data_IF_445487623162
#
_entry.id   IF_445487623162
#
_cell.length_a   1.000
_cell.length_b   1.000
_cell.length_c   1.000
_cell.angle_alpha   90.00
_cell.angle_beta   90.00
_cell.angle_gamma   90.00
#
_symmetry.space_group_name_H-M   'P 1'
#
loop_
_entity.id
_entity.type
_entity.pdbx_description
1 polymer ?
#
# COMPACT_ATOMS: atom_id res chain seq x y z
N UNK A 1 -9.36 -13.38 -4.55
CA UNK A 1 -7.94 -13.19 -4.97
C UNK A 1 -7.31 -11.93 -4.98
N UNK A 2 -7.85 -10.72 -5.51
CA UNK A 2 -7.56 -9.21 -5.14
C UNK A 2 -7.30 -9.21 -3.28
N UNK A 3 -7.87 -9.44 -2.68
CA UNK A 3 -7.46 -10.19 -0.57
C UNK A 3 -6.42 -10.53 -0.82
N UNK A 4 -5.76 -11.14 -1.62
CA UNK A 4 -4.43 -12.36 -1.50
C UNK A 4 -3.34 -11.20 -2.12
N UNK A 5 -3.53 -10.39 -3.14
CA UNK A 5 -2.58 -9.42 -3.80
C UNK A 5 -2.43 -8.17 -2.74
N UNK A 6 -3.76 -7.71 -2.16
CA UNK A 6 -3.66 -6.85 -1.24
C UNK A 6 -2.70 -6.84 -0.13
N UNK A 7 -2.99 -8.13 0.62
CA UNK A 7 -1.77 -8.58 1.83
C UNK A 7 -0.68 -9.02 1.31
N UNK A 8 -0.69 -9.28 0.63
CA UNK A 8 1.01 -9.57 -0.24
C UNK A 8 1.80 -8.42 -0.46
N UNK A 9 1.05 -7.11 -0.85
CA UNK A 9 1.47 -6.44 -1.62
C UNK A 9 1.79 -5.76 0.09
N UNK A 10 0.76 -5.37 0.78
CA UNK A 10 1.12 -4.93 2.19
C UNK A 10 2.26 -4.95 3.10
N UNK A 11 2.20 -6.76 2.88
CA UNK A 11 3.05 -7.15 3.41
C UNK A 11 4.63 -6.76 3.33
N UNK A 12 4.46 -6.51 1.76
CA UNK A 12 6.30 -6.68 1.08
C UNK A 12 6.92 -5.22 1.32
N UNK A 13 5.57 -4.14 1.39
CA UNK A 13 5.90 -2.61 1.31
C UNK A 13 5.94 -2.22 2.92
N UNK A 14 5.41 -3.08 3.47
CA UNK A 14 6.07 -2.93 5.21
C UNK A 14 7.15 -3.67 5.34
N UNK A 15 7.91 -4.56 5.00
CA UNK A 15 9.09 -5.54 5.17
C UNK A 15 10.16 -4.29 4.73
N UNK A 16 9.57 -3.64 3.35
CA UNK A 16 10.41 -2.35 3.24
C UNK A 16 10.82 -1.58 3.74
N UNK A 17 9.50 -1.05 4.76
CA UNK A 17 9.69 -0.39 5.19
C UNK A 17 10.75 -0.14 6.74
N UNK A 18 10.44 -1.46 7.30
CA UNK A 18 11.00 -2.21 8.48
C UNK A 18 12.56 -1.63 7.61
N UNK A 19 12.96 -2.10 6.89
CA UNK A 19 14.28 -2.78 6.44
C UNK A 19 15.08 -0.81 5.96
N UNK A 20 13.98 -0.51 6.26
CA UNK A 20 14.51 1.24 5.93
C UNK A 20 15.09 1.65 4.25
N UNK A 21 14.42 0.83 3.72
CA UNK A 21 14.56 1.40 2.10
C UNK A 21 14.15 2.47 1.92
N UNK A 22 14.80 3.24 0.68
CA UNK A 22 14.34 4.41 0.08
C UNK A 22 12.54 4.02 -0.44
N UNK A 23 12.09 5.02 -0.19
CA UNK A 23 10.16 5.07 -0.15
C UNK A 23 9.72 4.39 -1.89
N UNK A 24 10.53 5.03 -3.23
CA UNK A 24 10.79 4.77 -4.06
C UNK A 24 10.57 2.59 -3.95
N UNK A 25 11.61 2.22 -3.37
CA UNK A 25 11.91 0.68 -3.19
C UNK A 25 10.59 0.07 -2.77
N UNK A 26 10.18 0.61 -1.62
CA UNK A 26 8.77 0.25 -0.89
C UNK A 26 7.70 0.02 -1.51
N UNK A 27 7.40 0.63 -2.85
CA UNK A 27 6.28 0.83 -3.37
C UNK A 27 6.86 0.05 -4.75
N UNK A 28 7.94 -0.04 -4.95
CA UNK A 28 8.51 -1.39 -6.30
C UNK A 28 7.98 -2.59 -5.46
N UNK A 29 8.13 -2.81 -4.56
CA UNK A 29 8.44 -4.48 -3.75
C UNK A 29 6.52 -4.55 -3.60
N UNK A 30 6.09 -3.75 -3.59
CA UNK A 30 4.67 -4.00 -3.47
C UNK A 30 4.05 -4.24 -4.98
N UNK A 31 4.39 -3.25 -5.81
CA UNK A 31 3.82 -3.55 -7.26
C UNK A 31 4.38 -4.92 -7.74
N UNK A 32 5.37 -5.66 -7.21
CA UNK A 32 6.45 -6.74 -7.47
C UNK A 32 5.22 -7.88 -7.18
N UNK A 33 4.96 -7.50 -6.01
CA UNK A 33 4.44 -8.72 -4.98
C UNK A 33 3.04 -8.50 -5.89
N UNK A 34 1.96 -7.69 -6.24
CA UNK A 34 0.96 -7.87 -7.13
C UNK A 34 1.21 -8.12 -8.54
N UNK A 35 2.07 -7.77 -9.08
CA UNK A 35 2.73 -9.18 -10.33
C UNK A 35 2.64 -10.05 -10.36
N UNK A 36 2.64 -10.89 -8.89
CA UNK A 36 3.25 -12.26 -8.72
C UNK A 36 1.99 -13.45 -9.01
N UNK A 37 0.67 -12.32 -8.09
CA UNK A 37 -0.46 -12.86 -7.93
C UNK A 37 -1.26 -12.21 -9.22
N UNK A 38 -1.04 -11.72 -10.25
CA UNK A 38 -1.62 -11.32 -11.55
C UNK A 38 -0.83 -11.16 -12.28
N UNK A 39 -0.01 -12.15 -12.96
CA UNK A 39 1.08 -12.05 -14.17
C UNK A 39 0.58 -11.64 -15.35
N UNK A 40 -0.81 -11.43 -15.57
CA UNK A 40 -2.16 -11.70 -16.84
C UNK A 40 -1.95 -9.95 -17.09
N UNK A 41 -1.98 -9.29 -15.51
CA UNK A 41 -2.36 -8.01 -15.70
C UNK A 41 -1.10 -6.99 -16.71
N UNK A 42 -1.29 -5.62 -17.21
CA UNK A 42 -0.33 -5.07 -17.86
C UNK A 42 0.08 -4.41 -16.58
N UNK A 43 1.88 -4.04 -16.84
CA UNK A 43 2.51 -3.58 -15.55
C UNK A 43 2.07 -2.71 -15.24
N UNK A 44 1.19 -1.45 -15.92
CA UNK A 44 0.85 0.28 -15.86
C UNK A 44 -0.30 -0.40 -14.74
N UNK A 45 -1.20 -1.26 -14.83
CA UNK A 45 -2.30 -1.72 -14.31
C UNK A 45 -2.20 -2.11 -12.53
N UNK A 46 -1.02 -3.45 -13.22
CA UNK A 46 -0.43 -3.29 -11.74
C UNK A 46 -0.24 -2.58 -10.90
N UNK A 47 0.66 -1.60 -11.48
CA UNK A 47 1.50 -0.75 -10.27
C UNK A 47 -0.05 0.38 -9.67
N UNK A 48 -0.71 0.71 -10.79
CA UNK A 48 -2.09 1.40 -9.64
C UNK A 48 -2.48 0.41 -8.94
N UNK A 49 -2.94 -0.37 -8.72
CA UNK A 49 -3.61 -1.53 -8.06
C UNK A 49 -2.80 -1.12 -7.29
N UNK A 50 -1.57 -1.87 -7.24
CA UNK A 50 -0.59 -1.58 -5.54
C UNK A 50 -0.53 -0.68 -5.18
N UNK A 51 -0.31 0.32 -5.91
CA UNK A 51 -0.16 2.00 -5.02
C UNK A 51 -1.51 2.04 -4.27
N UNK A 52 -2.63 2.43 -4.79
CA UNK A 52 -3.89 2.61 -4.68
C UNK A 52 -4.00 1.49 -3.27
N UNK A 53 -3.30 0.33 -2.81
CA UNK A 53 -4.22 -0.42 -1.69
C UNK A 53 -3.36 0.28 -0.62
N UNK A 54 -1.39 0.77 -1.00
CA UNK A 54 -0.68 1.04 0.09
C UNK A 54 -1.08 2.24 0.30
N UNK A 55 -2.09 3.11 -0.41
CA UNK A 55 -2.53 4.59 -0.22
C UNK A 55 -4.04 4.14 1.00
N UNK A 56 -4.54 3.47 0.36
CA UNK A 56 -5.93 3.06 1.05
C UNK A 56 -5.37 2.72 2.51
N UNK A 57 -4.70 1.55 2.92
CA UNK A 57 -3.78 1.61 4.11
C UNK A 57 -3.20 1.76 4.69
N UNK A 58 -2.76 3.26 3.90
CA UNK A 58 -1.91 4.08 5.40
C UNK A 58 -2.70 5.57 4.64
N UNK A 59 -3.95 5.78 4.95
CA UNK A 59 -4.29 7.38 4.82
C UNK A 59 -3.30 8.22 5.44
N UNK A 60 -2.39 9.14 4.62
CA UNK A 60 -1.62 10.37 5.32
C UNK A 60 -2.54 10.94 6.09
N UNK A 61 -2.60 10.90 7.25
CA UNK A 61 -3.24 11.56 8.63
C UNK A 61 -4.02 12.48 8.49
N UNK A 62 -5.84 11.33 8.64
CA UNK A 62 -6.37 12.47 9.45
C UNK A 62 -5.64 13.28 10.27
N UNK A 63 -6.11 14.66 10.56
CA UNK A 63 -5.60 15.41 12.00
C UNK A 63 -6.67 14.57 13.38
N UNK A 64 -5.38 14.68 14.10
CA UNK A 64 -5.88 14.42 15.65
C UNK A 64 -7.56 14.30 15.61
N UNK A 65 -8.09 12.82 16.26
CA UNK A 65 -9.13 13.13 17.35
C UNK A 65 -9.37 14.04 18.35
N UNK A 66 -8.90 15.38 18.31
CA UNK A 66 -8.30 15.81 18.98
C UNK A 66 -9.80 17.27 19.09
N UNK A 67 -10.42 17.15 18.45
CA UNK A 67 -11.51 18.65 17.62
C UNK A 67 -13.11 17.68 17.72
N UNK A 68 -13.11 16.60 18.21
CA UNK A 68 -14.76 16.11 18.66
C UNK A 68 -15.22 16.19 20.04
N UNK A 69 -14.68 16.86 20.98
CA UNK A 69 -15.30 16.99 22.00
C UNK A 69 -15.30 18.43 22.83
N UNK A 70 -16.01 19.43 21.98
CA UNK A 70 -16.09 21.30 22.21
C UNK A 70 -17.12 21.25 21.45
N UNK A 71 -18.43 20.75 21.29
CA UNK A 71 -19.87 20.92 20.87
C UNK A 71 -20.83 20.10 21.58
N UNK A 72 -20.78 19.92 23.51
CA UNK A 72 -21.76 19.44 23.53
C UNK A 72 -22.37 20.38 25.04
#
# INVERSE_FOLDING_TARGET
>A
MEDQAAAEVLAAYEAARQAHLPLAVCFRVGVAAWCRVHPDQSPDYAAQQAVTVILEAKPTGTPSSAEQDAAA
#
